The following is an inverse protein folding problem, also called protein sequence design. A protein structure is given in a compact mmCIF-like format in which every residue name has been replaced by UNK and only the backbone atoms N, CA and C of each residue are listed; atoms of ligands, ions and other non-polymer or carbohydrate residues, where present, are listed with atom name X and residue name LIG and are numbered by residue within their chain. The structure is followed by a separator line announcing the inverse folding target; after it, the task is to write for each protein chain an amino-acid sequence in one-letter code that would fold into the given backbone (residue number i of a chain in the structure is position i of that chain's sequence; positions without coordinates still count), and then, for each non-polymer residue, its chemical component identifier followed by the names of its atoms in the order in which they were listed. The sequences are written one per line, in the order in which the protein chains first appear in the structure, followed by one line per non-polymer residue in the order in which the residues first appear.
data_IF_655913410688
#
_entry.id   IF_655913410688
#
_cell.length_a   1.000
_cell.length_b   1.000
_cell.length_c   1.000
_cell.angle_alpha   90.00
_cell.angle_beta   90.00
_cell.angle_gamma   90.00
#
_symmetry.space_group_name_H-M   'P 1'
#
loop_
_entity.id
_entity.type
_entity.pdbx_description
1 polymer ?
#
# COMPACT_ATOMS: atom_id res chain seq x y z
N UNK A 1 -15.21 -37.50 0.26
CA UNK A 1 -15.56 -36.51 0.86
C UNK A 1 -14.54 -35.58 -0.09
N UNK A 2 -14.56 -34.89 -1.27
CA UNK A 2 -13.91 -33.96 -1.67
C UNK A 2 -13.29 -32.48 -0.78
N UNK A 3 -12.35 -32.56 -0.09
CA UNK A 3 -12.12 -31.26 0.55
C UNK A 3 -11.57 -30.55 -0.41
N UNK A 4 -12.54 -29.19 -0.56
CA UNK A 4 -12.23 -28.12 -1.12
C UNK A 4 -11.08 -27.66 -0.69
N UNK A 5 -10.05 -27.06 -0.98
CA UNK A 5 -8.82 -26.87 -0.48
C UNK A 5 -9.03 -24.91 -1.06
N UNK A 6 -9.87 -24.20 0.14
CA UNK A 6 -9.93 -22.55 -0.44
C UNK A 6 -8.25 -21.96 -0.14
N UNK A 7 -7.45 -22.19 -1.13
CA UNK A 7 -6.43 -20.96 -0.37
C UNK A 7 -7.04 -19.57 -0.78
N UNK A 8 -7.32 -19.06 0.30
CA UNK A 8 -7.45 -17.46 0.64
C UNK A 8 -6.20 -16.99 0.77
N UNK A 9 -5.39 -16.41 -1.07
CA UNK A 9 -4.84 -15.37 -0.93
C UNK A 9 -5.51 -14.28 -0.35
N UNK A 10 -5.31 -13.62 0.62
CA UNK A 10 -5.49 -12.54 1.46
C UNK A 10 -5.03 -11.68 0.37
N UNK A 11 -5.61 -10.96 -0.42
CA UNK A 11 -5.54 -10.10 -1.40
C UNK A 11 -6.12 -8.75 -0.57
N UNK A 12 -5.33 -8.16 0.37
CA UNK A 12 -5.70 -6.95 0.81
C UNK A 12 -5.32 -5.85 0.22
N UNK A 13 -4.81 -5.98 -0.69
CA UNK A 13 -4.07 -4.71 -1.50
C UNK A 13 -4.52 -4.02 -2.87
N UNK A 14 -5.95 -5.15 -3.04
CA UNK A 14 -6.43 -5.00 -4.61
C UNK A 14 -7.46 -4.07 -5.06
N UNK A 15 -8.32 -4.12 -3.96
CA UNK A 15 -9.83 -2.71 -4.49
C UNK A 15 -10.09 -1.99 -3.55
N UNK A 16 -9.61 -0.83 -3.11
CA UNK A 16 -10.09 0.07 -2.31
C UNK A 16 -9.18 1.58 -2.81
N UNK A 17 -7.92 1.24 -3.29
CA UNK A 17 -7.41 2.19 -3.81
C UNK A 17 -7.45 2.51 -5.21
N UNK A 18 -8.52 1.67 -5.61
CA UNK A 18 -9.02 2.11 -7.09
C UNK A 18 -10.11 2.88 -7.57
N UNK A 19 -10.81 3.00 -6.05
CA UNK A 19 -11.52 4.37 -6.19
C UNK A 19 -11.28 5.62 -5.77
N UNK A 20 -9.65 6.20 -5.27
CA UNK A 20 -9.59 7.29 -5.07
C UNK A 20 -9.09 7.92 -6.05
N UNK A 21 -8.50 7.03 -7.16
CA UNK A 21 -7.67 7.46 -8.04
C UNK A 21 -8.22 7.99 -9.73
N UNK A 22 -9.54 8.09 -9.09
CA UNK A 22 -10.69 8.59 -10.52
C UNK A 22 -10.65 9.90 -11.17
N UNK A 23 -9.65 10.99 -10.43
CA UNK A 23 -10.38 12.11 -10.55
C UNK A 23 -8.66 13.16 -10.33
N UNK A 24 -7.34 12.38 -10.31
CA UNK A 24 -6.41 12.98 -10.59
C UNK A 24 -5.39 13.01 -11.98
N UNK A 25 -5.44 13.54 -13.11
CA UNK A 25 -4.91 12.68 -14.07
C UNK A 25 -3.13 12.69 -14.15
N UNK A 26 -2.78 13.43 -12.74
CA UNK A 26 -1.17 13.47 -12.05
C UNK A 26 -1.10 11.97 -10.99
N UNK A 27 -2.51 11.47 -10.48
CA UNK A 27 -2.24 10.30 -10.04
C UNK A 27 -1.94 9.20 -10.59
N UNK A 28 -0.07 9.08 -10.75
CA UNK A 28 0.66 7.33 -10.72
C UNK A 28 -0.36 6.86 -10.36
N UNK A 29 -0.88 5.81 -11.06
CA UNK A 29 -1.55 4.44 -10.38
C UNK A 29 -0.75 3.68 -10.14
N UNK A 30 -1.04 3.33 -8.57
CA UNK A 30 -0.90 2.40 -8.13
C UNK A 30 -0.02 1.44 -8.61
N UNK A 31 1.22 0.53 -8.80
CA UNK A 31 1.77 -0.19 -9.57
C UNK A 31 0.88 -1.20 -9.55
N UNK A 32 0.01 -2.01 -10.44
CA UNK A 32 -0.87 -2.87 -10.87
C UNK A 32 -0.36 -4.17 -10.28
N UNK A 33 -0.90 -4.60 -9.47
CA UNK A 33 -1.17 -6.13 -8.52
C UNK A 33 0.64 -7.03 -9.62
N UNK A 34 -0.03 -7.47 -10.76
CA UNK A 34 0.94 -7.60 -11.92
C UNK A 34 1.96 -6.82 -12.51
N UNK A 35 1.84 -5.79 -12.17
CA UNK A 35 3.69 -4.77 -12.63
C UNK A 35 4.22 -5.34 -11.06
N UNK A 36 3.69 -4.95 -9.92
CA UNK A 36 4.62 -5.25 -8.84
C UNK A 36 5.22 -6.94 -8.55
N UNK A 37 4.50 -7.85 -9.69
CA UNK A 37 4.30 -9.17 -9.36
C UNK A 37 6.54 -8.86 -10.40
N UNK A 38 6.07 -8.62 -11.53
CA UNK A 38 6.78 -7.69 -12.65
C UNK A 38 8.27 -7.64 -12.08
N UNK A 39 7.91 -5.96 -11.03
CA UNK A 39 9.12 -5.97 -10.52
C UNK A 39 9.68 -6.72 -9.33
N UNK A 40 9.05 -7.46 -9.17
CA UNK A 40 9.23 -8.31 -7.76
C UNK A 40 10.15 -9.38 -8.04
N UNK A 41 9.83 -10.32 -9.55
CA UNK A 41 10.81 -11.14 -9.84
C UNK A 41 12.29 -10.01 -10.40
N UNK A 42 11.97 -9.24 -11.23
CA UNK A 42 13.37 -8.61 -11.94
C UNK A 42 14.25 -8.21 -10.69
N UNK A 43 13.67 -7.46 -9.46
CA UNK A 43 14.99 -7.21 -7.79
C UNK A 43 15.12 -8.35 -7.79
N UNK A 44 15.00 -9.91 -7.32
CA UNK A 44 15.16 -11.22 -7.17
C UNK A 44 16.54 -11.55 -8.05
N UNK A 45 16.28 -11.38 -9.29
CA UNK A 45 16.82 -11.85 -10.13
C UNK A 45 18.31 -10.88 -10.38
N UNK A 46 17.91 -9.65 -9.96
CA UNK A 46 19.47 -8.69 -10.30
C UNK A 46 20.26 -8.46 -9.63
N UNK A 47 19.61 -8.20 -8.35
CA UNK A 47 20.23 -7.82 -7.13
C UNK A 47 19.55 -8.19 -5.73
N UNK A 48 20.08 -9.06 -5.25
CA UNK A 48 19.40 -9.83 -4.18
C UNK A 48 19.93 -9.28 -2.83
N UNK A 49 21.41 -8.94 -2.72
CA UNK A 49 21.87 -8.48 -1.33
C UNK A 49 21.22 -7.02 -1.00
N UNK A 50 21.12 -5.82 -2.01
CA UNK A 50 20.34 -4.86 -2.00
C UNK A 50 19.02 -4.93 -1.48
N UNK A 51 18.19 -5.65 -2.25
CA UNK A 51 16.44 -6.29 -1.84
C UNK A 51 16.52 -6.61 -0.54
N UNK A 52 17.43 -7.26 -0.17
CA UNK A 52 17.62 -8.25 1.62
C UNK A 52 17.58 -6.96 2.19
N UNK A 53 18.80 -6.20 1.92
CA UNK A 53 18.93 -4.78 3.10
C UNK A 53 17.74 -3.87 2.97
N UNK A 54 17.28 -3.60 1.64
CA UNK A 54 15.99 -2.28 1.67
C UNK A 54 14.78 -3.46 2.53
N UNK A 55 14.58 -4.36 2.55
CA UNK A 55 13.31 -5.11 2.66
C UNK A 55 13.61 -4.94 4.51
N UNK A 56 15.10 -5.78 5.06
CA UNK A 56 15.34 -5.33 6.16
C UNK A 56 15.07 -3.65 7.15
N UNK A 57 15.27 -3.02 6.29
CA UNK A 57 15.35 -1.57 6.55
C UNK A 57 13.80 -0.62 6.71
N UNK A 58 13.03 -1.45 5.82
CA UNK A 58 12.12 -0.99 5.45
C UNK A 58 11.30 -1.48 7.05
N UNK A 59 11.50 -2.91 7.54
CA UNK A 59 10.76 -3.66 8.59
C UNK A 59 11.16 -3.05 9.62
N UNK A 60 12.62 -2.47 9.96
CA UNK A 60 13.09 -1.63 11.22
C UNK A 60 11.92 -0.16 11.20
N UNK A 61 11.87 -0.19 9.95
CA UNK A 61 10.98 1.64 10.38
C UNK A 61 9.32 0.93 10.42
N UNK A 62 8.78 0.15 9.93
CA UNK A 62 7.30 -0.10 10.21
C UNK A 62 7.19 -1.12 11.29
N UNK A 63 7.48 -1.82 11.17
CA UNK A 63 7.70 -3.30 11.90
C UNK A 63 8.88 -3.75 12.86
N UNK A 64 9.43 -3.01 13.62
CA UNK A 64 10.90 -3.75 14.03
C UNK A 64 11.22 -5.08 14.44
N UNK A 65 9.97 -5.56 14.97
CA UNK A 65 9.96 -6.73 15.53
C UNK A 65 9.54 -7.90 14.80
N UNK A 66 9.23 -7.75 13.48
CA UNK A 66 9.38 -8.84 12.50
C UNK A 66 10.41 -8.75 12.01
N UNK A 67 11.42 -7.92 11.99
CA UNK A 67 12.85 -8.24 11.38
C UNK A 67 13.75 -9.82 11.74
N UNK A 68 13.51 -10.45 13.06
CA UNK A 68 14.08 -11.46 12.93
C UNK A 68 13.12 -12.47 12.44
N UNK A 69 11.64 -12.20 12.37
CA UNK A 69 10.75 -13.00 11.84
C UNK A 69 11.48 -13.00 10.23
N UNK A 70 12.17 -12.36 9.76
CA UNK A 70 12.76 -12.78 8.08
C UNK A 70 13.40 -13.63 7.91
N UNK A 71 14.55 -13.29 9.01
CA UNK A 71 15.40 -14.22 9.02
C UNK A 71 15.10 -15.66 9.72
N UNK A 72 13.75 -16.23 10.42
CA UNK A 72 13.37 -17.38 10.52
C UNK A 72 13.09 -18.09 8.98
N UNK A 73 12.80 -17.29 7.87
CA UNK A 73 12.35 -17.95 6.52
C UNK A 73 13.48 -18.30 5.98
N UNK A 74 14.42 -17.75 6.51
CA UNK A 74 16.27 -18.38 5.70
C UNK A 74 16.21 -19.69 5.82
N UNK A 75 16.36 -20.55 4.80
CA UNK A 75 17.06 -22.10 5.07
C UNK A 75 18.19 -21.48 5.73
N UNK A 76 17.79 -22.85 6.52
CA UNK A 76 19.31 -22.80 7.73
C UNK A 76 20.60 -23.62 6.79
N UNK A 77 21.76 -22.97 6.65
CA UNK A 77 22.81 -23.58 5.74
C UNK A 77 23.06 -24.85 5.75
N UNK A 78 22.53 -25.21 4.42
CA UNK A 78 22.35 -27.19 4.31
C UNK A 78 23.94 -27.97 5.28
N UNK A 79 22.84 -28.72 6.10
CA UNK A 79 23.87 -29.59 6.82
C UNK A 79 23.79 -30.97 5.51
N UNK A 80 25.00 -31.66 5.15
CA UNK A 80 25.07 -32.47 3.76
C UNK A 80 24.00 -33.70 4.81
N UNK A 81 23.12 -34.11 4.24
CA UNK A 81 22.01 -35.05 5.22
C UNK A 81 21.15 -34.72 5.69
N UNK A 82 20.28 -33.68 5.54
CA UNK A 82 19.13 -33.44 6.27
C UNK A 82 18.37 -34.70 5.48
N UNK A 83 17.70 -35.85 5.45
CA UNK A 83 16.32 -36.44 5.30
C UNK A 83 15.09 -35.93 5.04
N UNK A 84 14.32 -35.75 4.03
CA UNK A 84 13.23 -35.20 3.52
C UNK A 84 12.03 -36.24 4.42
N UNK A 85 11.65 -35.37 5.23
CA UNK A 85 10.54 -35.98 6.39
C UNK A 85 9.38 -35.86 5.43
N UNK A 86 8.97 -36.79 4.81
CA UNK A 86 7.39 -37.37 4.14
C UNK A 86 6.69 -37.53 5.17
N UNK A 87 5.88 -36.69 5.61
CA UNK A 87 4.83 -37.12 6.29
C UNK A 87 3.66 -36.94 5.70
N UNK A 88 2.68 -38.49 5.74
CA UNK A 88 1.46 -38.74 4.88
C UNK A 88 1.68 -38.66 3.44
N UNK A 89 3.14 -38.78 3.08
CA UNK A 89 3.08 -38.36 1.56
C UNK A 89 3.24 -37.06 1.07
N UNK A 90 3.35 -36.46 1.79
CA UNK A 90 3.89 -35.03 1.63
C UNK A 90 5.12 -34.10 1.70
N UNK A 91 5.92 -34.03 1.40
CA UNK A 91 6.96 -33.62 1.26
C UNK A 91 7.01 -32.34 2.94
N UNK A 92 7.63 -32.53 4.16
CA UNK A 92 7.22 -31.24 4.57
C UNK A 92 8.54 -30.31 4.25
N UNK A 93 8.28 -28.58 4.44
CA UNK A 93 9.35 -27.79 4.01
C UNK A 93 10.39 -28.05 3.39
N UNK A 94 10.18 -28.36 2.19
CA UNK A 94 11.53 -28.62 1.05
C UNK A 94 12.10 -27.17 1.48
N UNK A 95 13.67 -27.39 1.14
CA UNK A 95 14.91 -26.24 1.59
C UNK A 95 13.99 -25.20 0.50
N UNK A 96 13.79 -25.64 -0.74
CA UNK A 96 13.43 -25.15 -1.94
C UNK A 96 11.82 -23.90 -2.25
N UNK A 97 11.00 -24.57 -1.05
CA UNK A 97 9.65 -24.15 -0.57
C UNK A 97 10.13 -22.59 0.53
N UNK A 98 10.98 -23.25 1.41
CA UNK A 98 11.51 -21.95 2.50
C UNK A 98 12.05 -20.85 1.87
N UNK A 99 13.16 -21.12 0.97
CA UNK A 99 14.22 -20.64 -0.26
C UNK A 99 13.01 -19.45 -0.54
N UNK A 100 12.23 -19.97 -1.58
CA UNK A 100 11.04 -19.11 -2.16
C UNK A 100 10.11 -18.48 -1.18
N UNK A 101 9.33 -19.10 -0.13
CA UNK A 101 9.00 -17.81 0.47
C UNK A 101 9.91 -16.72 1.46
N UNK A 102 10.75 -16.92 1.61
CA UNK A 102 11.78 -15.85 2.13
C UNK A 102 12.01 -14.66 1.03
N UNK A 103 12.32 -15.26 -0.28
CA UNK A 103 12.73 -14.53 -1.22
C UNK A 103 11.14 -13.68 -1.47
N UNK A 104 9.91 -13.81 -1.62
CA UNK A 104 8.69 -13.66 -2.14
C UNK A 104 8.42 -12.27 -0.55
N UNK A 105 9.27 -12.91 0.18
CA UNK A 105 8.46 -11.53 1.58
C UNK A 105 9.72 -10.29 1.36
N UNK A 106 10.93 -10.90 1.02
CA UNK A 106 11.72 -9.63 0.55
C UNK A 106 11.51 -8.68 -0.44
N UNK A 107 11.24 -9.54 -0.89
CA UNK A 107 10.65 -8.46 -2.71
C UNK A 107 9.31 -7.83 -2.35
N UNK A 108 8.50 -8.34 -1.89
CA UNK A 108 7.46 -7.36 -1.37
C UNK A 108 7.91 -6.56 -1.04
N UNK A 109 8.65 -6.58 0.44
CA UNK A 109 9.11 -5.57 1.43
C UNK A 109 9.94 -4.45 0.66
N UNK A 110 10.62 -5.14 -0.37
CA UNK A 110 11.27 -4.16 -1.08
C UNK A 110 10.34 -3.17 -1.64
N UNK A 111 9.81 -3.71 -2.82
CA UNK A 111 8.72 -2.87 -3.09
C UNK A 111 7.79 -1.83 -2.58
N UNK A 112 6.97 -2.47 -1.25
CA UNK A 112 6.57 -1.67 -0.82
C UNK A 112 7.41 -0.71 -0.22
N UNK A 113 8.63 -0.56 0.77
CA UNK A 113 9.68 0.52 0.58
C UNK A 113 10.32 1.47 -0.28
N UNK A 114 10.75 1.28 -1.56
CA UNK A 114 10.42 1.65 -2.71
C UNK A 114 9.25 2.62 -3.37
N UNK A 115 7.98 2.35 -2.63
CA UNK A 115 6.38 2.87 -3.00
C UNK A 115 6.43 3.61 -2.07
N UNK A 116 6.69 3.40 -0.76
CA UNK A 116 6.88 4.73 0.70
C UNK A 116 7.97 5.71 0.69
N UNK A 117 9.30 5.62 -0.34
CA UNK A 117 10.05 6.54 -0.19
C UNK A 117 9.60 7.26 -1.48
N UNK A 118 8.99 6.94 -2.49
CA UNK A 118 8.35 7.51 -3.45
C UNK A 118 7.20 8.68 -2.97
N UNK A 119 6.39 7.96 -2.28
CA UNK A 119 5.32 8.46 -1.72
C UNK A 119 5.78 10.07 -0.47
N UNK A 120 6.88 9.06 -0.08
CA UNK A 120 7.40 10.63 1.23
C UNK A 120 8.03 11.84 0.24
N UNK A 121 8.64 11.57 -0.64
CA UNK A 121 8.66 12.67 -1.54
C UNK A 121 7.54 13.90 -1.85
N UNK A 122 6.69 13.60 -1.88
CA UNK A 122 5.70 14.00 -2.41
C UNK A 122 4.58 14.39 -1.10
N UNK A 123 4.22 13.53 -0.67
CA UNK A 123 3.61 13.18 0.97
C UNK A 123 3.67 12.35 1.72
N UNK A 124 4.55 12.74 3.05
CA UNK A 124 5.24 12.31 4.24
C UNK A 124 4.10 12.19 4.82
N UNK A 125 3.21 12.54 5.11
CA UNK A 125 2.11 11.73 5.73
C UNK A 125 1.64 11.21 5.48
N UNK A 126 1.00 11.24 4.31
CA UNK A 126 0.47 9.76 3.50
C UNK A 126 1.58 8.66 2.95
N UNK A 127 2.80 9.01 3.35
CA UNK A 127 3.69 7.88 3.31
C UNK A 127 3.55 7.19 5.10
N UNK A 128 3.59 7.64 5.60
CA UNK A 128 3.58 7.38 6.78
C UNK A 128 2.85 6.54 7.49
N UNK A 129 1.16 7.15 6.87
CA UNK A 129 0.03 5.98 6.67
C UNK A 129 0.18 4.74 6.03
N UNK A 130 0.99 4.96 5.24
CA UNK A 130 0.81 3.66 4.02
C UNK A 130 1.94 2.96 4.71
N UNK A 131 3.20 3.44 5.31
CA UNK A 131 4.38 2.32 5.77
C UNK A 131 3.80 2.04 6.75
N UNK A 132 3.06 1.95 7.72
CA UNK A 132 2.17 1.59 8.86
C UNK A 132 1.42 0.34 8.20
N UNK A 133 0.29 0.49 7.51
CA UNK A 133 -0.17 -0.17 7.18
C UNK A 133 0.09 -1.49 5.98
N UNK A 134 1.60 -1.39 5.49
CA UNK A 134 2.92 -2.40 5.15
C UNK A 134 3.20 -2.71 6.49
N UNK A 135 3.62 -2.38 7.23
CA UNK A 135 3.93 -3.30 9.07
C UNK A 135 2.77 -3.88 9.40
N UNK A 136 2.02 -3.78 8.96
CA UNK A 136 0.54 -4.36 9.92
C UNK A 136 0.32 -5.20 8.62
N UNK A 137 0.35 -5.34 7.61
CA UNK A 137 0.54 -6.49 6.72
C UNK A 137 1.23 -7.50 6.50
N UNK A 138 2.63 -6.79 6.84
CA UNK A 138 3.89 -8.16 6.57
C UNK A 138 3.62 -9.06 8.60
N UNK A 139 3.14 -8.45 9.50
CA UNK A 139 2.82 -8.86 10.75
C UNK A 139 1.39 -9.65 10.32
N UNK A 140 0.23 -9.67 9.90
CA UNK A 140 -0.33 -10.39 9.40
C UNK A 140 0.12 -11.90 8.55
N UNK A 141 0.90 -11.72 7.54
CA UNK A 141 1.66 -12.77 7.04
C UNK A 141 2.05 -13.63 8.00
N UNK A 142 2.73 -12.94 8.72
CA UNK A 142 3.98 -13.70 9.74
C UNK A 142 2.63 -14.62 10.39
N UNK A 143 2.07 -13.77 11.38
CA UNK A 143 0.62 -14.81 11.89
C UNK A 143 0.06 -15.44 11.43
N UNK A 144 -0.20 -15.28 10.22
CA UNK A 144 -1.04 -16.55 8.95
C UNK A 144 -0.17 -17.51 8.83
N UNK A 145 1.15 -17.44 9.20
CA UNK A 145 2.38 -18.61 8.50
C UNK A 145 2.50 -19.05 9.78
N UNK A 146 2.25 -18.57 11.34
CA UNK A 146 2.37 -19.32 12.36
C UNK A 146 0.91 -20.02 12.68
N UNK A 147 -0.02 -19.43 12.47
CA UNK A 147 -1.49 -20.30 12.03
C UNK A 147 -1.38 -21.56 11.40
N UNK A 148 -0.67 -21.70 9.91
CA UNK A 148 -0.64 -22.91 9.59
C UNK A 148 0.25 -24.12 10.66
N UNK A 149 0.92 -23.97 10.87
CA UNK A 149 1.45 -24.67 11.72
C UNK A 149 1.40 -25.04 13.63
N UNK A 150 0.71 -24.16 13.52
CA UNK A 150 -0.21 -23.91 15.28
C UNK A 150 -0.98 -25.21 15.46
N UNK A 151 -0.43 -25.71 16.87
CA UNK A 151 -1.86 -26.75 17.83
C UNK A 151 -3.04 -26.10 17.46
N UNK A 152 -4.03 -26.92 17.43
CA UNK A 152 -5.47 -26.88 17.49
C UNK A 152 -5.78 -25.73 18.92
N UNK A 153 -4.90 -25.81 19.85
CA UNK A 153 -5.50 -25.06 21.12
C UNK A 153 -4.85 -23.76 20.98
N UNK A 154 -3.94 -23.49 20.23
CA UNK A 154 -3.18 -22.08 19.81
C UNK A 154 -3.81 -21.29 19.09
N UNK A 155 -4.67 -21.85 17.74
CA UNK A 155 -5.11 -21.12 16.76
C UNK A 155 -6.19 -20.16 17.30
N UNK A 156 -7.26 -20.26 18.10
CA UNK A 156 -8.02 -19.02 18.43
C UNK A 156 -7.60 -17.63 19.11
N UNK A 157 -5.88 -18.04 19.32
CA UNK A 157 -5.44 -16.64 20.00
C UNK A 157 -4.20 -16.14 19.00
N UNK A 158 -4.26 -16.74 17.85
CA UNK A 158 -3.58 -16.62 16.64
C UNK A 158 -4.82 -15.58 15.89
N UNK A 159 -5.57 -16.52 15.61
CA UNK A 159 -6.94 -15.73 15.08
C UNK A 159 -7.04 -14.43 15.63
N UNK A 160 -7.16 -14.04 16.92
CA UNK A 160 -7.55 -12.85 17.68
C UNK A 160 -6.24 -12.04 17.03
N UNK A 161 -4.69 -12.03 17.48
CA UNK A 161 -3.76 -11.22 16.78
C UNK A 161 -4.24 -10.64 15.04
N UNK A 162 -4.72 -11.37 14.54
CA UNK A 162 -4.81 -11.38 12.97
C UNK A 162 -5.91 -10.70 12.81
N UNK A 163 -7.19 -10.75 14.11
CA UNK A 163 -8.53 -9.70 13.32
C UNK A 163 -8.05 -8.44 14.00
N UNK A 164 -7.13 -8.21 14.96
CA UNK A 164 -6.52 -7.23 15.66
C UNK A 164 -6.01 -6.21 14.65
N UNK A 165 -4.77 -7.00 14.04
CA UNK A 165 -4.37 -6.21 12.86
C UNK A 165 -5.19 -5.49 11.55
N UNK A 166 -5.51 -6.78 11.28
CA UNK A 166 -6.98 -6.68 10.26
C UNK A 166 -7.70 -5.16 10.52
N UNK A 167 -7.90 -4.59 12.05
CA UNK A 167 -8.92 -3.98 12.55
C UNK A 167 -8.02 -2.35 12.48
N UNK A 168 -7.05 -2.82 12.66
CA UNK A 168 -6.06 -1.69 12.73
C UNK A 168 -5.43 -1.25 11.70
N UNK A 169 -5.50 -1.94 10.34
CA UNK A 169 -4.89 -1.46 9.17
C UNK A 169 -6.25 -0.99 8.09
N UNK A 170 -7.68 -1.39 8.61
CA UNK A 170 -9.07 -0.35 8.11
C UNK A 170 -8.90 1.27 8.80
N UNK A 171 -9.27 1.27 9.82
CA UNK A 171 -7.97 2.47 11.06
C UNK A 171 -7.23 3.39 10.08
N UNK A 172 -6.56 2.72 9.41
CA UNK A 172 -5.40 3.74 8.76
C UNK A 172 -6.00 3.98 7.78
N UNK A 173 -6.67 2.95 6.54
CA UNK A 173 -7.25 3.28 5.97
C UNK A 173 -7.99 4.45 5.70
N UNK A 174 -9.17 4.22 6.55
CA UNK A 174 -10.24 5.18 6.96
C UNK A 174 -9.24 6.61 7.24
N UNK A 175 -8.32 6.76 7.87
CA UNK A 175 -7.95 7.84 8.24
C UNK A 175 -7.07 8.34 7.13
N UNK A 176 -6.42 7.74 6.06
CA UNK A 176 -6.33 8.38 4.25
C UNK A 176 -7.51 8.80 4.13
N UNK A 177 -8.55 8.03 3.41
CA UNK A 177 -9.81 8.53 3.09
C UNK A 177 -10.14 9.73 3.36
N UNK A 178 -10.21 9.85 4.83
CA UNK A 178 -10.64 11.22 5.61
C UNK A 178 -9.73 12.45 5.23
N UNK A 179 -8.32 12.39 4.90
CA UNK A 179 -7.15 13.34 4.22
C UNK A 179 -7.45 13.31 2.71
N UNK A 180 -7.79 12.83 2.28
CA UNK A 180 -8.86 12.51 0.51
C UNK A 180 -9.75 13.84 0.94
N UNK A 181 -10.54 13.28 1.10
CA UNK A 181 -11.98 14.03 1.45
C UNK A 181 -11.40 15.08 1.55
N UNK A 182 -10.62 15.54 3.15
CA UNK A 182 -10.11 17.44 2.89
C UNK A 182 -9.48 17.68 2.21
N UNK A 183 -8.64 17.21 1.38
CA UNK A 183 -7.84 17.66 0.26
C UNK A 183 -8.82 18.55 -0.59
N UNK A 184 -9.55 17.49 -1.13
CA UNK A 184 -10.66 17.72 -2.42
C UNK A 184 -11.45 19.12 -2.09
N UNK A 185 -12.33 18.84 -0.58
CA UNK A 185 -13.22 20.06 -0.39
C UNK A 185 -12.47 21.07 0.02
N UNK A 186 -10.90 21.29 0.25
CA UNK A 186 -10.30 22.29 0.16
C UNK A 186 -9.88 23.02 -1.27
N UNK A 187 -9.75 22.30 -2.75
CA UNK A 187 -9.56 22.30 -3.75
C UNK A 187 -11.22 22.90 -4.05
N UNK A 188 -12.29 22.34 -3.68
CA UNK A 188 -13.49 22.88 -4.03
C UNK A 188 -13.52 24.25 -3.80
N UNK A 189 -12.92 24.73 -2.53
CA UNK A 189 -13.69 26.15 -2.22
C UNK A 189 -12.69 26.96 -2.76
N UNK A 190 -11.34 26.36 -3.19
CA UNK A 190 -10.65 27.34 -4.16
C UNK A 190 -10.98 27.47 -5.63
N UNK A 191 -11.62 26.79 -5.64
CA UNK A 191 -12.39 26.64 -7.22
C UNK A 191 -13.72 27.66 -7.40
N UNK A 192 -14.45 27.54 -6.07
CA UNK A 192 -15.77 28.59 -5.66
C UNK A 192 -15.24 29.77 -5.36
N UNK A 193 -14.49 30.27 -4.97
CA UNK A 193 -13.73 31.68 -4.57
C UNK A 193 -13.31 31.96 -6.04
N UNK A 194 -12.54 31.17 -6.49
CA UNK A 194 -11.93 32.09 -8.09
C UNK A 194 -12.91 32.21 -8.45
N UNK A 195 -14.35 31.44 -9.05
CA UNK A 195 -15.42 31.87 -9.55
C UNK A 195 -16.23 32.73 -9.27
N UNK A 196 -16.53 33.07 -8.10
CA UNK A 196 -16.91 34.51 -7.92
C UNK A 196 -16.38 35.44 -7.65
N UNK A 197 -14.95 35.64 -7.69
CA UNK A 197 -13.87 36.77 -8.20
C UNK A 197 -14.28 36.93 -9.62
N UNK A 198 -14.30 35.73 -10.46
CA UNK A 198 -14.76 36.27 -11.81
C UNK A 198 -16.02 37.07 -12.06
N UNK A 199 -17.14 36.71 -11.11
CA UNK A 199 -18.60 37.23 -11.58
C UNK A 199 -18.51 37.96 -10.91
N UNK A 200 -17.96 39.20 -9.99
CA UNK A 200 -17.65 40.17 -9.44
C UNK A 200 -17.14 40.97 -10.50
N UNK A 201 -15.44 40.17 -11.04
CA UNK A 201 -14.97 41.41 -12.11
C UNK A 201 -15.78 41.34 -12.99
N UNK A 202 -16.37 40.16 -13.70
CA UNK A 202 -17.39 40.68 -15.28
C UNK A 202 -18.74 41.37 -14.44
N UNK A 203 -19.03 41.33 -13.36
CA UNK A 203 -20.25 42.40 -12.99
C UNK A 203 -19.65 44.08 -13.09
N UNK A 204 -18.13 44.00 -12.91
CA UNK A 204 -17.61 45.55 -12.85
C UNK A 204 -17.26 46.01 -14.96
N UNK A 205 -16.90 44.71 -15.27
CA UNK A 205 -16.81 45.63 -16.76
C UNK A 205 -17.46 45.72 -17.44
N UNK A 206 -18.76 44.49 -17.06
CA UNK A 206 -20.30 45.33 -17.68
C UNK A 206 -20.85 46.72 -17.14
N UNK A 207 -20.32 47.11 -15.86
CA UNK A 207 -20.92 48.39 -15.63
C UNK A 207 -19.92 49.51 -16.27
N UNK A 208 -18.83 49.16 -16.30
CA UNK A 208 -17.73 50.27 -16.95
C UNK A 208 -18.21 50.11 -18.66
N UNK A 209 -18.42 48.95 -19.37
CA UNK A 209 -18.82 48.81 -20.60
C UNK A 209 -20.28 49.85 -20.83
N UNK A 210 -21.39 49.56 -20.33
CA UNK A 210 -22.45 50.38 -20.01
C UNK A 210 -22.28 51.63 -19.95
N UNK A 211 -21.61 52.09 -18.95
CA UNK A 211 -21.11 53.59 -19.16
C UNK A 211 -20.47 54.55 -19.80
N UNK A 212 -19.63 54.10 -20.54
CA UNK A 212 -19.29 54.46 -21.77
C UNK A 212 -19.88 54.47 -22.75
N UNK A 213 -20.85 53.38 -23.45
CA UNK A 213 -21.63 53.23 -24.09
C UNK A 213 -22.76 54.31 -24.28
N UNK A 214 -23.01 54.84 -23.10
CA UNK A 214 -23.88 55.77 -22.79
C UNK A 214 -23.61 57.10 -22.92
N UNK A 215 -22.10 57.48 -22.56
CA UNK A 215 -21.21 58.51 -22.42
C UNK A 215 -21.15 58.82 -24.28
N UNK A 216 -20.52 57.75 -24.36
CA UNK A 216 -20.77 57.95 -26.38
C UNK A 216 -21.93 58.59 -27.10
N UNK A 217 -23.08 57.82 -26.89
CA UNK A 217 -24.33 58.10 -26.82
C UNK A 217 -25.12 59.74 -26.94
N UNK A 218 -24.14 60.39 -25.87
CA UNK A 218 -24.78 61.37 -25.45
C UNK A 218 -23.65 62.73 -25.65
N UNK A 219 -22.77 61.90 -26.65
CA UNK A 219 -21.93 63.08 -26.97
C UNK A 219 -22.50 64.02 -28.60
N UNK A 220 -22.41 65.50 -28.40
CA UNK A 220 -23.03 66.38 -29.68
C UNK A 220 -21.73 65.79 -31.01
N UNK A 221 -22.93 65.87 -32.13
CA UNK A 221 -22.22 65.34 -33.51
C UNK A 221 -20.62 66.67 -33.57
#
# INVERSE_FOLDING_TARGET
MVGRRIGFALILTGAIASLAVAQDPNAQEMPNPQAMQMQMQRLMQERPREAEAAARAFLMLVAPNLVGTLDSLKPAPEAPNQPILIIDGIPQNTPDQALGQYWSEVAQLTVQFDMVEKLSQRDSVRAQLVGKMFGLEANARAQQRAYRIAAEARRPAIRGKIEALITQHFDLENQLRAREIADIERRLAEVRAESQRRIDKRAEFIKFAVDDIIRDAIRPH
#
